data_IF_999695989115
#
_entry.id   IF_999695989115
#
_cell.length_a   1.000
_cell.length_b   1.000
_cell.length_c   1.000
_cell.angle_alpha   90.00
_cell.angle_beta   90.00
_cell.angle_gamma   90.00
#
_symmetry.space_group_name_H-M   'P 1'
#
loop_
_entity.id
_entity.type
_entity.pdbx_description
1 polymer ?
#
# COMPACT_ATOMS: atom_id res chain seq x y z
N UNK A 1 -2.99 21.74 -23.63
CA UNK A 1 -2.76 20.08 -22.32
C UNK A 1 -2.31 19.45 -23.22
N UNK A 2 -1.04 18.95 -22.91
CA UNK A 2 -0.63 17.67 -23.99
C UNK A 2 -0.87 16.09 -23.13
N UNK A 3 -1.49 15.59 -24.58
CA UNK A 3 -1.89 13.95 -24.19
C UNK A 3 -0.41 13.77 -24.17
N UNK A 4 -0.76 12.39 -22.71
CA UNK A 4 0.71 11.53 -22.81
C UNK A 4 0.80 10.73 -23.90
N UNK A 5 2.25 10.99 -23.98
CA UNK A 5 2.16 10.02 -25.30
C UNK A 5 2.28 8.46 -25.38
N UNK A 6 1.61 7.52 -25.62
CA UNK A 6 1.37 6.24 -25.68
C UNK A 6 2.58 5.60 -26.11
N UNK A 7 3.51 5.66 -26.61
CA UNK A 7 4.92 5.38 -27.56
C UNK A 7 5.94 5.31 -26.07
N UNK A 8 5.84 5.91 -24.54
CA UNK A 8 6.65 5.98 -23.98
C UNK A 8 6.23 4.84 -22.78
N UNK A 9 6.55 4.04 -22.47
CA UNK A 9 5.93 2.78 -21.62
C UNK A 9 6.98 3.50 -20.17
N UNK A 10 5.58 4.08 -19.43
CA UNK A 10 5.55 4.53 -18.10
C UNK A 10 6.23 3.64 -17.38
N UNK A 11 7.48 3.99 -16.88
CA UNK A 11 8.30 2.97 -16.17
C UNK A 11 7.75 1.88 -14.71
N UNK A 12 7.48 1.22 -15.21
CA UNK A 12 6.30 0.38 -14.17
C UNK A 12 7.20 0.71 -12.62
N UNK A 13 6.84 1.21 -11.79
CA UNK A 13 7.52 1.32 -10.52
C UNK A 13 7.03 0.52 -9.65
N UNK A 14 7.76 -0.05 -9.08
CA UNK A 14 7.86 -1.13 -8.28
C UNK A 14 8.30 -0.69 -6.93
N UNK A 15 7.67 -0.69 -5.88
CA UNK A 15 8.05 -0.17 -4.40
C UNK A 15 7.92 -0.93 -3.24
N UNK A 16 9.14 -1.09 -2.56
CA UNK A 16 8.94 -2.38 -1.37
C UNK A 16 9.06 -0.88 -0.40
N UNK A 17 8.03 -1.70 0.60
CA UNK A 17 7.66 -1.33 1.82
C UNK A 17 8.33 -2.31 3.00
N UNK A 18 9.18 -2.28 3.60
CA UNK A 18 9.58 -2.67 4.38
C UNK A 18 9.20 -2.36 6.26
N UNK A 19 8.05 -2.99 6.89
CA UNK A 19 8.05 -2.86 8.34
C UNK A 19 8.43 -3.39 8.87
N UNK A 20 9.42 -2.56 10.02
CA UNK A 20 9.82 -3.17 10.86
C UNK A 20 8.40 -3.03 12.03
N UNK A 21 8.19 -4.32 12.67
CA UNK A 21 7.42 -4.71 13.72
C UNK A 21 8.07 -4.63 15.10
N UNK A 22 9.61 -4.21 15.00
CA UNK A 22 10.06 -3.63 16.51
C UNK A 22 10.05 -2.64 16.70
N UNK A 23 8.90 -2.29 17.68
CA UNK A 23 9.16 -0.92 18.47
C UNK A 23 7.03 -0.84 18.58
N UNK A 24 7.26 0.99 19.21
CA UNK A 24 5.34 1.00 19.54
C UNK A 24 4.91 1.28 18.26
N UNK A 25 3.86 0.67 18.09
CA UNK A 25 2.54 0.68 16.97
C UNK A 25 2.55 2.04 16.38
N UNK A 26 2.70 3.04 17.83
CA UNK A 26 2.27 4.60 16.69
C UNK A 26 3.59 5.16 15.99
N UNK A 27 5.04 4.59 15.88
CA UNK A 27 5.81 4.55 15.71
C UNK A 27 5.75 4.10 14.08
N UNK A 28 5.13 3.17 14.14
CA UNK A 28 5.15 2.19 12.57
C UNK A 28 4.31 3.00 11.99
N UNK A 29 3.27 3.21 12.33
CA UNK A 29 2.51 4.16 11.84
C UNK A 29 2.30 5.48 11.27
N UNK A 30 3.56 5.98 11.78
CA UNK A 30 4.30 7.23 11.59
C UNK A 30 4.75 6.99 10.43
N UNK A 31 5.95 6.15 10.37
CA UNK A 31 6.72 5.76 9.55
C UNK A 31 6.03 5.46 8.29
N UNK A 32 5.13 4.59 8.03
CA UNK A 32 4.37 3.80 6.99
C UNK A 32 3.29 5.04 6.41
N UNK A 33 2.94 5.76 7.18
CA UNK A 33 2.81 7.45 6.57
C UNK A 33 3.34 8.21 5.63
N UNK A 34 4.59 8.98 6.54
CA UNK A 34 5.99 9.12 6.12
C UNK A 34 6.30 8.69 4.56
N UNK A 35 6.65 7.84 4.77
CA UNK A 35 7.20 6.79 3.36
C UNK A 35 5.74 7.04 2.39
N UNK A 36 4.23 6.56 2.39
CA UNK A 36 3.63 6.38 1.49
C UNK A 36 2.64 8.05 1.00
N UNK A 37 3.20 8.86 1.83
CA UNK A 37 2.78 10.51 1.36
C UNK A 37 2.84 11.08 0.63
N UNK A 38 4.43 11.13 -0.10
CA UNK A 38 5.12 11.49 -0.41
C UNK A 38 5.67 10.34 -1.89
N UNK A 39 5.91 9.14 -1.38
CA UNK A 39 6.53 8.08 -2.34
C UNK A 39 5.92 7.51 -3.04
N UNK A 40 4.52 6.98 -3.04
CA UNK A 40 4.23 6.28 -4.13
C UNK A 40 3.80 7.25 -5.04
N UNK A 41 4.23 6.55 -6.47
CA UNK A 41 3.69 7.17 -7.68
C UNK A 41 2.85 6.68 -8.10
N UNK A 42 1.60 7.23 -8.95
CA UNK A 42 0.30 7.12 -9.36
C UNK A 42 0.53 5.70 -10.26
N UNK A 43 -0.41 4.89 -9.95
CA UNK A 43 0.21 3.68 -10.79
C UNK A 43 1.60 2.28 -10.44
N UNK A 44 1.88 2.63 -9.44
CA UNK A 44 2.64 1.43 -8.70
C UNK A 44 2.43 0.45 -8.31
N UNK A 45 3.35 -0.46 -8.44
CA UNK A 45 2.72 -2.03 -7.92
C UNK A 45 3.81 -1.69 -6.06
N UNK A 46 2.85 -2.34 -5.14
CA UNK A 46 3.49 -1.89 -4.03
C UNK A 46 3.77 -3.36 -3.43
N UNK A 47 4.89 -3.73 -2.75
CA UNK A 47 4.94 -4.89 -2.14
C UNK A 47 5.42 -4.43 -0.93
N UNK A 48 4.73 -4.88 0.48
CA UNK A 48 5.17 -5.02 1.58
C UNK A 48 5.89 -6.08 2.35
N UNK A 49 6.77 -5.62 2.91
CA UNK A 49 7.63 -6.61 3.38
C UNK A 49 7.90 -6.77 5.37
N UNK A 50 6.63 -7.75 5.93
CA UNK A 50 6.47 -8.01 7.25
C UNK A 50 7.82 -8.81 7.74
N UNK A 51 8.52 -8.29 8.84
CA UNK A 51 9.30 -9.09 9.58
C UNK A 51 8.55 -10.08 10.18
N UNK A 52 9.19 -10.99 10.89
CA UNK A 52 8.98 -12.19 11.16
C UNK A 52 8.17 -12.41 12.76
N UNK A 53 7.80 -10.98 13.17
CA UNK A 53 7.04 -11.03 14.15
C UNK A 53 5.20 -10.37 14.64
N UNK A 54 4.62 -10.87 15.61
CA UNK A 54 3.57 -10.65 15.11
C UNK A 54 2.63 -9.36 14.70
N UNK A 55 1.64 -8.76 13.21
CA UNK A 55 1.76 -7.82 13.57
C UNK A 55 0.80 -7.48 14.32
N UNK A 56 0.30 -5.85 14.63
CA UNK A 56 -0.15 -5.21 15.52
C UNK A 56 -1.65 -5.37 14.47
N UNK A 57 -2.88 -5.31 15.14
CA UNK A 57 -4.34 -5.74 14.55
C UNK A 57 -4.62 -4.15 14.06
N UNK A 58 -5.37 -4.13 12.86
CA UNK A 58 -5.47 -3.13 11.76
C UNK A 58 -4.04 -3.03 11.20
N UNK A 59 -3.08 -3.45 11.27
CA UNK A 59 -2.11 -3.27 10.14
C UNK A 59 -2.28 -3.32 8.68
N UNK A 60 -3.24 -4.31 8.22
CA UNK A 60 -3.55 -4.47 6.90
C UNK A 60 -4.61 -2.97 6.50
N UNK A 61 -5.39 -2.73 7.75
CA UNK A 61 -6.21 -1.39 6.97
C UNK A 61 -5.36 0.19 7.08
N UNK A 62 -4.04 -0.15 8.07
CA UNK A 62 -3.13 1.11 7.73
C UNK A 62 -2.31 0.98 6.80
N UNK A 63 -1.94 -0.13 6.49
CA UNK A 63 -1.31 -0.42 4.34
C UNK A 63 -1.87 0.00 3.34
N UNK A 64 -3.79 -0.30 3.68
CA UNK A 64 -4.64 -0.51 2.56
C UNK A 64 -4.75 1.50 2.30
N UNK A 65 -5.20 1.85 3.31
CA UNK A 65 -5.34 3.45 3.83
C UNK A 65 -4.26 4.20 3.27
N UNK A 66 -2.93 3.58 3.15
CA UNK A 66 -1.93 4.31 3.19
C UNK A 66 -1.06 4.35 1.11
N UNK A 67 -2.24 3.50 0.43
CA UNK A 67 -1.52 2.77 -0.51
C UNK A 67 -2.75 3.29 -1.13
N UNK A 68 -3.55 2.50 -0.96
CA UNK A 68 -4.93 2.72 -1.85
C UNK A 68 -4.98 3.51 -3.38
N UNK A 69 -4.97 4.70 -2.58
CA UNK A 69 -5.17 5.66 -3.88
C UNK A 69 -4.18 6.27 -4.77
N UNK A 70 -2.87 5.83 -4.82
CA UNK A 70 -1.53 5.64 -5.81
C UNK A 70 -1.34 4.44 -6.63
N UNK A 71 -1.64 3.58 -5.66
CA UNK A 71 -1.13 2.26 -5.85
C UNK A 71 -2.30 1.10 -6.60
N UNK A 72 -1.65 0.80 -7.50
CA UNK A 72 -2.13 -0.16 -8.75
C UNK A 72 -2.43 -1.63 -7.94
N UNK A 73 -1.63 -2.28 -7.36
CA UNK A 73 -1.67 -3.50 -6.73
C UNK A 73 -0.69 -3.29 -5.27
N UNK A 74 -1.22 -3.99 -4.28
CA UNK A 74 -0.55 -3.81 -3.10
C UNK A 74 -0.45 -5.78 -2.58
N UNK A 75 0.63 -5.87 -2.61
CA UNK A 75 1.21 -7.29 -2.43
C UNK A 75 1.57 -7.54 -0.69
N UNK A 76 1.69 -8.18 -0.07
CA UNK A 76 2.27 -8.78 1.01
C UNK A 76 3.35 -10.37 0.82
N UNK A 77 4.57 -9.65 1.31
CA UNK A 77 5.82 -10.81 0.79
C UNK A 77 6.41 -10.69 2.68
N UNK A 78 6.14 -11.66 3.09
CA UNK A 78 6.85 -12.06 4.29
C UNK A 78 8.05 -13.69 4.71
N UNK A 79 9.05 -14.04 5.60
CA UNK A 79 9.30 -14.86 5.87
C UNK A 79 8.07 -16.04 6.05
N UNK A 80 8.65 -17.09 5.74
CA UNK A 80 7.57 -18.62 5.92
C UNK A 80 7.09 -18.93 7.47
N UNK A 81 8.32 -18.40 8.47
CA UNK A 81 7.37 -18.32 9.68
C UNK A 81 6.55 -17.41 10.71
N UNK A 82 6.13 -16.43 9.91
CA UNK A 82 5.50 -15.55 9.84
C UNK A 82 4.02 -16.12 8.94
N UNK A 83 2.86 -16.77 10.17
CA UNK A 83 2.07 -17.18 9.99
C UNK A 83 0.39 -15.90 9.78
N UNK A 84 0.73 -14.87 9.96
CA UNK A 84 -0.39 -13.89 9.79
C UNK A 84 0.16 -13.07 8.65
N UNK A 85 1.11 -13.33 7.81
CA UNK A 85 1.28 -12.65 6.31
C UNK A 85 -0.04 -12.75 5.51
N UNK A 86 -0.47 -13.85 5.42
CA UNK A 86 -1.62 -14.11 4.54
C UNK A 86 -3.33 -13.02 5.10
N UNK A 87 -3.50 -13.33 6.34
CA UNK A 87 -4.16 -12.64 7.64
C UNK A 87 -4.08 -10.68 7.03
N UNK A 88 -2.69 -10.46 7.31
CA UNK A 88 -2.47 -9.16 6.60
C UNK A 88 -3.38 -8.68 5.57
N UNK A 89 -2.82 -9.48 4.55
CA UNK A 89 -2.59 -9.78 3.10
C UNK A 89 -4.49 -9.80 2.57
N UNK A 90 -5.15 -10.40 3.56
CA UNK A 90 -6.74 -10.13 3.35
C UNK A 90 -7.24 -9.24 4.04
N UNK A 91 -7.14 -8.62 4.88
CA UNK A 91 -6.98 -7.43 5.49
C UNK A 91 -6.45 -6.17 4.89
N UNK A 92 -5.82 -5.95 3.76
CA UNK A 92 -5.34 -5.08 2.96
C UNK A 92 -5.93 -5.27 1.48
N UNK A 93 -6.48 -6.51 1.00
CA UNK A 93 -7.59 -6.54 -0.26
C UNK A 93 -9.07 -6.43 0.34
N UNK A 94 -8.88 -6.44 1.58
CA UNK A 94 -10.77 -6.04 1.63
C UNK A 94 -10.86 -4.55 1.92
N UNK A 95 -9.70 -3.60 2.90
CA UNK A 95 -9.98 -2.46 2.73
C UNK A 95 -9.85 -1.53 1.75
N UNK A 96 -8.62 -1.94 1.17
CA UNK A 96 -8.39 -1.27 -0.37
C UNK A 96 -9.73 -1.35 -1.15
N UNK A 97 -10.23 -2.52 -1.28
CA UNK A 97 -11.41 -2.69 -2.10
C UNK A 97 -12.70 -1.69 -1.50
N UNK A 98 -12.71 -1.48 -0.26
CA UNK A 98 -14.04 -0.79 0.89
C UNK A 98 -13.36 0.80 0.38
N UNK A 99 -11.71 0.70 0.65
CA UNK A 99 -11.67 2.37 -0.13
C UNK A 99 -11.88 2.82 -1.28
N UNK A 100 -11.39 1.65 -2.08
CA UNK A 100 -11.97 2.16 -4.19
C UNK A 100 -13.11 2.19 -3.88
N UNK A 101 -14.50 1.95 -3.17
CA UNK A 101 -15.60 2.14 -3.46
C UNK A 101 -16.29 3.34 -2.80
N UNK A 102 -15.54 3.72 -1.59
CA UNK A 102 -16.45 5.00 -1.11
C UNK A 102 -15.92 5.83 -1.92
N UNK A 103 -14.72 5.88 -2.06
CA UNK A 103 -13.61 6.85 -2.38
C UNK A 103 -13.57 6.86 -4.78
N UNK A 104 -13.92 6.09 -5.02
CA UNK A 104 -14.23 5.65 -6.04
C UNK A 104 -15.58 6.38 -7.04
N UNK A 105 -15.84 6.77 -5.91
CA UNK A 105 -17.90 7.96 -6.26
C UNK A 105 -17.16 9.06 -6.05
N UNK A 106 -16.26 9.19 -6.07
CA UNK A 106 -15.77 10.85 -6.22
C UNK A 106 -15.50 10.82 -7.65
N UNK A 107 -16.03 11.65 -8.66
CA UNK A 107 -15.16 11.87 -9.36
C UNK A 107 -13.92 12.64 -9.65
N UNK A 108 -13.03 11.60 -11.26
CA UNK A 108 -11.82 12.35 -10.57
C UNK A 108 -12.11 13.94 -11.65
N UNK A 109 -12.07 14.88 -11.14
CA UNK A 109 -12.05 16.42 -11.42
C UNK A 109 -11.34 16.18 -12.70
N UNK A 110 -11.21 15.79 -13.92
CA UNK A 110 -10.67 16.37 -15.01
C UNK A 110 -10.00 17.59 -14.93
N UNK A 111 -9.09 17.82 -14.44
CA UNK A 111 -8.46 19.60 -15.02
C UNK A 111 -7.89 19.35 -16.31
#
# INVERSE_FOLDING_TARGET
MTTPDPTFPHPQVHLVIEIDLRGPTEDMTHKLREQTRRAIPDGADVEVFLGDQYPPLGLGRLIASACYFSARSIAVRAPASNRMARHVAGEIDQHAREFRQLHGAWPRMTG
#
